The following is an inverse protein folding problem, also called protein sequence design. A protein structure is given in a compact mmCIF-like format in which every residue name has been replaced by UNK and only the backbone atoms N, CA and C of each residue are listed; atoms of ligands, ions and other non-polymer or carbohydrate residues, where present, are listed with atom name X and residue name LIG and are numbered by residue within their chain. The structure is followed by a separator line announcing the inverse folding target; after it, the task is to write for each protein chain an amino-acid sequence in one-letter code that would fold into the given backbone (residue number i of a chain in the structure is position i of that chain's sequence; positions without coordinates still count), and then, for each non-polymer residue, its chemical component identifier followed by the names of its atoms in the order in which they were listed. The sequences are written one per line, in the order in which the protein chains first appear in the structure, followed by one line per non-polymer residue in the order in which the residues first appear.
data_IF_811297311117
#
_entry.id   IF_811297311117
#
_cell.length_a   1.000
_cell.length_b   1.000
_cell.length_c   1.000
_cell.angle_alpha   90.00
_cell.angle_beta   90.00
_cell.angle_gamma   90.00
#
_symmetry.space_group_name_H-M   'P 1'
#
loop_
_entity.id
_entity.type
_entity.pdbx_description
1 polymer ?
#
# COMPACT_ATOMS: atom_id res chain seq x y z
N UNK A 1 27.07 36.86 -33.53
CA UNK A 1 25.98 36.63 -32.88
C UNK A 1 24.85 35.54 -33.16
N UNK A 2 24.77 34.77 -33.92
CA UNK A 2 24.26 33.64 -34.74
C UNK A 2 24.91 33.15 -33.57
N UNK A 3 25.47 32.66 -32.65
CA UNK A 3 26.37 31.39 -31.51
C UNK A 3 25.37 31.62 -30.13
N UNK A 4 24.87 33.11 -30.27
CA UNK A 4 24.06 33.20 -28.81
C UNK A 4 22.52 33.31 -29.00
N UNK A 5 22.31 33.03 -30.33
CA UNK A 5 20.88 32.63 -30.21
C UNK A 5 21.01 31.09 -30.01
N UNK A 6 22.01 30.67 -31.01
CA UNK A 6 21.80 28.95 -31.17
C UNK A 6 22.16 28.33 -29.64
N UNK A 7 23.08 29.11 -29.22
CA UNK A 7 23.54 28.36 -27.33
C UNK A 7 22.35 29.28 -26.33
N UNK A 8 21.37 29.86 -26.46
CA UNK A 8 20.22 29.88 -25.68
C UNK A 8 19.10 29.22 -25.98
N UNK A 9 18.88 28.44 -27.47
CA UNK A 9 17.80 27.82 -27.74
C UNK A 9 18.69 26.15 -27.43
N UNK A 10 19.59 26.00 -27.14
CA UNK A 10 20.20 24.31 -26.54
C UNK A 10 19.81 24.67 -24.96
N UNK A 11 19.97 25.56 -24.35
CA UNK A 11 19.85 26.17 -22.77
C UNK A 11 18.25 25.58 -22.46
N UNK A 12 17.35 26.26 -23.63
CA UNK A 12 16.46 26.39 -23.10
C UNK A 12 15.50 25.04 -23.28
N UNK A 13 15.92 24.36 -24.63
CA UNK A 13 15.84 22.88 -24.59
C UNK A 13 16.24 22.17 -24.01
N UNK A 14 17.00 21.81 -22.87
CA UNK A 14 18.18 21.27 -22.07
C UNK A 14 16.78 21.71 -20.59
N UNK A 15 16.89 22.74 -20.52
CA UNK A 15 16.10 22.91 -19.59
C UNK A 15 14.18 22.80 -19.61
N UNK A 16 13.80 22.75 -20.64
CA UNK A 16 12.42 21.59 -21.15
C UNK A 16 12.51 20.71 -20.65
N UNK A 17 13.71 19.88 -21.11
CA UNK A 17 13.89 18.21 -20.80
C UNK A 17 14.00 18.20 -19.84
N UNK A 18 14.75 18.45 -19.10
CA UNK A 18 15.38 18.58 -17.41
C UNK A 18 13.59 18.81 -16.88
N UNK A 19 12.99 19.53 -16.63
CA UNK A 19 11.55 19.77 -15.85
C UNK A 19 10.69 18.74 -16.08
N UNK A 20 10.48 18.35 -17.46
CA UNK A 20 9.77 16.87 -17.87
C UNK A 20 10.33 15.85 -17.01
N UNK A 21 11.74 15.46 -17.27
CA UNK A 21 12.14 14.24 -16.41
C UNK A 21 11.74 14.47 -14.84
N UNK A 22 12.31 15.38 -14.60
CA UNK A 22 11.67 15.88 -13.00
C UNK A 22 10.18 15.81 -12.82
N UNK A 23 9.49 15.98 -13.64
CA UNK A 23 7.56 16.03 -13.32
C UNK A 23 7.72 14.77 -13.39
N UNK A 24 7.37 13.70 -14.44
CA UNK A 24 7.97 12.38 -14.59
C UNK A 24 8.16 11.35 -13.04
N UNK A 25 9.66 11.86 -12.92
CA UNK A 25 9.94 11.05 -11.93
C UNK A 25 9.12 11.55 -10.43
N UNK A 26 8.71 12.76 -10.29
CA UNK A 26 8.11 12.71 -8.87
C UNK A 26 6.99 12.30 -8.98
N UNK A 27 5.72 12.45 -10.42
CA UNK A 27 4.62 11.58 -10.28
C UNK A 27 5.02 10.01 -9.82
N UNK A 28 5.89 9.62 -10.72
CA UNK A 28 6.02 7.99 -10.66
C UNK A 28 6.56 8.42 -8.67
N UNK A 29 6.97 8.51 -8.17
CA UNK A 29 7.63 8.58 -6.93
C UNK A 29 6.49 8.92 -5.93
N UNK A 30 5.13 9.59 -6.13
CA UNK A 30 4.23 9.90 -5.46
C UNK A 30 3.41 8.81 -5.90
N UNK A 31 2.94 7.93 -7.11
CA UNK A 31 2.25 6.97 -7.33
C UNK A 31 2.69 6.08 -6.30
N UNK A 32 5.00 5.91 -6.38
CA UNK A 32 4.70 4.58 -6.05
C UNK A 32 5.03 4.31 -4.39
N UNK A 33 4.97 5.93 -3.44
CA UNK A 33 4.43 5.69 -2.36
C UNK A 33 2.93 5.84 -1.76
N UNK A 34 1.95 6.57 -2.43
CA UNK A 34 0.92 7.52 -1.97
C UNK A 34 -0.03 7.14 -2.61
N UNK A 35 0.04 6.61 -3.80
CA UNK A 35 -1.76 5.91 -4.32
C UNK A 35 -1.39 4.69 -4.18
N UNK A 36 -2.65 4.53 -3.76
CA UNK A 36 -2.85 2.91 -3.24
C UNK A 36 -3.33 1.95 -4.44
N UNK A 37 -2.92 0.65 -4.72
CA UNK A 37 -3.72 -0.08 -5.57
C UNK A 37 -5.17 -0.97 -4.70
N UNK A 38 -6.05 -1.39 -4.45
CA UNK A 38 -6.91 -2.25 -3.96
C UNK A 38 -6.32 -3.73 -3.92
N UNK A 39 -6.64 -4.24 -2.50
CA UNK A 39 -6.05 -5.76 -2.55
C UNK A 39 -7.26 -6.22 -1.56
N UNK A 40 -7.34 -7.25 -1.81
CA UNK A 40 -8.48 -8.14 -0.54
C UNK A 40 -7.39 -9.07 0.14
N UNK A 41 -7.98 -9.42 1.21
CA UNK A 41 -7.41 -10.90 2.50
C UNK A 41 -8.52 -11.01 3.08
N UNK A 42 -8.31 -12.52 3.27
CA UNK A 42 -9.51 -12.66 4.84
C UNK A 42 -7.97 -12.96 5.45
N UNK A 43 -8.91 -12.60 6.60
CA UNK A 43 -7.56 -12.85 7.86
C UNK A 43 -8.14 -15.08 8.24
N UNK A 44 -7.18 -15.53 8.12
CA UNK A 44 -6.67 -17.05 8.29
C UNK A 44 -7.77 -17.08 9.52
N UNK A 45 -8.47 -18.76 9.71
CA UNK A 45 -9.03 -19.02 10.54
C UNK A 45 -8.49 -19.26 12.06
N UNK A 46 -7.42 -19.57 12.01
CA UNK A 46 -6.19 -19.73 12.85
C UNK A 46 -5.32 -19.11 12.85
N UNK A 47 -5.38 -17.72 12.53
CA UNK A 47 -4.62 -16.45 12.97
C UNK A 47 -4.75 -16.14 14.37
N UNK A 48 -3.58 -16.25 14.45
CA UNK A 48 -3.39 -15.44 16.21
C UNK A 48 -3.67 -13.69 16.05
N UNK A 49 -4.53 -13.43 16.99
CA UNK A 49 -5.08 -12.09 16.79
C UNK A 49 -4.95 -11.31 18.21
N UNK A 50 -4.00 -12.15 18.89
CA UNK A 50 -3.88 -11.74 20.38
C UNK A 50 -3.44 -10.18 20.34
N UNK A 51 -3.75 -9.36 21.01
CA UNK A 51 -3.28 -8.09 20.89
C UNK A 51 -1.83 -8.13 22.12
N UNK A 52 -0.61 -7.68 21.56
CA UNK A 52 0.64 -7.11 22.19
C UNK A 52 0.71 -5.91 22.57
N UNK A 53 1.91 -5.82 23.23
CA UNK A 53 2.81 -4.49 23.46
C UNK A 53 3.45 -3.84 21.87
N UNK A 54 2.77 -2.99 21.10
CA UNK A 54 3.49 -2.45 19.73
C UNK A 54 4.56 -1.39 20.63
N UNK A 55 5.87 -1.28 19.77
CA UNK A 55 6.97 -0.76 20.73
C UNK A 55 7.58 -0.01 18.97
N UNK A 56 7.68 1.29 18.89
CA UNK A 56 7.94 2.22 17.97
C UNK A 56 9.45 1.70 17.82
N UNK A 57 9.84 2.40 16.66
CA UNK A 57 11.43 2.43 16.42
C UNK A 57 12.28 2.28 17.27
N UNK A 58 12.11 3.28 18.04
CA UNK A 58 13.12 3.61 19.23
C UNK A 58 12.71 3.26 20.59
N UNK A 59 12.15 1.83 20.58
CA UNK A 59 11.49 0.97 21.41
C UNK A 59 10.45 2.17 22.72
N UNK A 60 9.92 2.72 22.18
CA UNK A 60 8.82 3.59 23.29
C UNK A 60 7.16 2.33 23.14
N UNK A 61 7.01 2.30 24.38
CA UNK A 61 5.06 1.52 24.72
C UNK A 61 4.48 2.74 23.56
N UNK A 62 3.96 1.59 22.60
CA UNK A 62 2.68 2.64 21.67
C UNK A 62 1.31 1.97 22.50
N UNK A 63 1.31 1.25 22.94
CA UNK A 63 -0.26 0.42 23.58
C UNK A 63 0.00 -1.28 22.94
N UNK A 64 -1.61 -1.72 23.26
CA UNK A 64 -1.83 -3.05 22.95
C UNK A 64 -2.08 -2.81 21.60
N UNK A 65 -1.86 -3.49 20.54
CA UNK A 65 -2.12 -3.81 19.36
C UNK A 65 -1.79 -5.21 18.65
N UNK A 66 -2.32 -5.61 17.39
CA UNK A 66 -1.49 -6.77 16.55
C UNK A 66 -1.04 -6.56 15.60
N UNK A 67 -0.01 -6.88 15.30
CA UNK A 67 0.63 -6.57 13.51
C UNK A 67 0.53 -7.46 12.68
N UNK A 68 -0.60 -7.39 11.53
CA UNK A 68 -1.09 -8.63 10.91
C UNK A 68 -0.09 -8.53 9.54
N UNK A 69 0.21 -9.35 8.95
CA UNK A 69 1.00 -10.18 7.55
C UNK A 69 0.13 -10.61 6.73
N UNK A 70 -0.43 -10.24 5.80
CA UNK A 70 -1.44 -11.35 5.50
C UNK A 70 -0.74 -11.45 4.19
N UNK A 71 -1.32 -12.28 3.38
CA UNK A 71 -1.06 -12.29 1.56
C UNK A 71 -2.60 -11.79 0.55
N UNK A 72 -2.38 -10.86 0.09
CA UNK A 72 -3.47 -10.14 -0.03
C UNK A 72 -3.47 -10.42 -1.47
N UNK A 73 -4.68 -9.92 -2.11
CA UNK A 73 -4.75 -10.39 -3.54
C UNK A 73 -5.63 -9.31 -4.73
N UNK A 74 -5.29 -8.52 -5.73
CA UNK A 74 -5.69 -7.37 -6.14
C UNK A 74 -6.85 -8.06 -7.29
N UNK A 75 -7.60 -7.12 -7.61
CA UNK A 75 -8.64 -7.83 -8.71
C UNK A 75 -8.37 -8.73 -10.24
N UNK A 76 -7.12 -8.83 -9.57
CA UNK A 76 -6.28 -9.75 -11.57
C UNK A 76 -6.19 -11.21 -10.66
N UNK A 77 -6.24 -11.29 -9.50
CA UNK A 77 -5.76 -12.23 -8.77
C UNK A 77 -4.27 -12.38 -8.15
N UNK A 78 -3.45 -11.76 -8.47
CA UNK A 78 -1.99 -11.48 -7.90
C UNK A 78 -2.08 -10.99 -6.78
N UNK A 79 -1.19 -11.34 -6.09
CA UNK A 79 -0.39 -12.24 -4.70
C UNK A 79 0.23 -10.56 -4.51
N UNK A 80 0.52 -10.60 -3.53
CA UNK A 80 1.41 -9.53 -2.17
C UNK A 80 1.08 -9.70 -0.79
N UNK A 81 2.07 -9.53 -0.23
CA UNK A 81 2.21 -9.71 1.21
C UNK A 81 1.70 -8.38 1.81
N UNK A 82 0.69 -8.19 2.59
CA UNK A 82 0.54 -6.72 3.16
C UNK A 82 0.92 -7.08 4.74
N UNK A 83 1.31 -5.47 5.28
CA UNK A 83 1.94 -5.78 6.34
C UNK A 83 1.23 -4.05 7.38
N UNK A 84 0.68 -4.63 8.49
CA UNK A 84 0.11 -3.38 9.10
C UNK A 84 -0.57 -3.78 10.45
N UNK A 85 -0.22 -2.61 11.01
CA UNK A 85 -0.97 -2.38 12.68
C UNK A 85 -2.21 -1.94 13.23
N UNK A 86 -2.97 -2.73 13.60
CA UNK A 86 -4.40 -2.45 14.69
C UNK A 86 -4.06 -2.21 15.68
N UNK A 87 -4.31 -1.30 16.31
CA UNK A 87 -4.12 -0.68 17.95
C UNK A 87 -5.61 -1.20 18.67
N UNK A 88 -5.51 -2.20 20.16
CA UNK A 88 -6.87 -2.79 20.75
C UNK A 88 -7.76 -1.32 20.79
N UNK A 89 -7.46 -0.09 21.15
CA UNK A 89 -8.31 0.89 21.18
C UNK A 89 -9.19 1.22 20.00
N UNK A 90 -8.39 1.31 18.74
CA UNK A 90 -9.49 1.06 17.67
C UNK A 90 -10.54 0.74 17.72
N UNK A 91 -11.06 0.17 18.63
CA UNK A 91 -12.41 -0.67 18.80
C UNK A 91 -12.60 -1.83 17.42
N UNK A 92 -11.70 -1.97 16.71
CA UNK A 92 -11.78 -2.44 14.89
C UNK A 92 -10.94 -3.49 14.45
N UNK A 93 -9.94 -3.92 15.16
CA UNK A 93 -9.70 -5.38 15.01
C UNK A 93 -10.07 -6.05 14.50
N UNK A 94 -9.52 -6.96 13.28
CA UNK A 94 -10.25 -7.76 12.40
C UNK A 94 -10.05 -9.18 13.39
N UNK A 95 -11.03 -10.09 12.90
CA UNK A 95 -11.06 -11.18 13.86
C UNK A 95 -10.85 -12.49 12.48
N UNK A 96 -10.26 -13.60 12.98
CA UNK A 96 -10.21 -14.65 12.08
C UNK A 96 -11.74 -14.78 11.18
N UNK A 97 -11.23 -14.91 10.18
CA UNK A 97 -12.49 -15.32 9.14
C UNK A 97 -12.95 -14.00 8.57
N UNK A 98 -12.58 -12.74 8.73
CA UNK A 98 -12.70 -11.35 8.26
C UNK A 98 -12.36 -11.48 7.23
N UNK A 99 -13.37 -10.23 5.98
CA UNK A 99 -12.80 -9.96 5.03
C UNK A 99 -12.49 -8.70 5.09
N UNK A 100 -10.55 -8.15 4.22
CA UNK A 100 -10.48 -6.75 3.90
C UNK A 100 -10.14 -6.27 3.27
N UNK A 101 -10.23 -4.81 2.65
CA UNK A 101 -10.27 -4.26 1.79
C UNK A 101 -8.76 -3.48 2.05
N UNK A 102 -7.69 -3.47 1.05
CA UNK A 102 -6.15 -3.40 1.50
C UNK A 102 -6.31 -2.11 0.40
N UNK A 103 -6.10 -0.89 0.48
CA UNK A 103 -5.13 0.31 -0.07
C UNK A 103 -3.68 -0.11 -0.31
N UNK A 104 -2.53 -0.22 -1.02
CA UNK A 104 -1.46 -0.77 -0.74
C UNK A 104 -0.33 0.15 -1.87
N UNK A 105 0.40 0.97 -1.70
CA UNK A 105 0.85 1.34 -2.65
C UNK A 105 2.69 0.12 -3.01
N UNK A 106 3.42 0.48 -3.44
CA UNK A 106 4.03 -0.61 -4.14
C UNK A 106 5.26 -1.03 -2.80
N UNK A 107 5.06 0.11 -1.52
CA UNK A 107 5.54 -0.11 -0.65
C UNK A 107 5.21 -0.14 0.86
N UNK A 108 4.07 0.59 1.14
CA UNK A 108 3.04 0.23 2.28
C UNK A 108 1.92 0.00 2.17
N UNK A 109 1.34 -0.33 3.07
CA UNK A 109 -0.13 -0.56 2.99
C UNK A 109 -0.64 1.15 3.78
N UNK A 110 -1.48 1.58 3.10
CA UNK A 110 -2.17 2.80 2.87
C UNK A 110 -3.44 3.34 3.82
N UNK A 111 -4.04 2.22 3.47
CA UNK A 111 -5.70 1.97 4.02
C UNK A 111 -5.88 0.58 4.07
N UNK A 112 -6.95 0.31 4.95
CA UNK A 112 -7.74 -0.86 5.31
C UNK A 112 -8.88 -0.76 5.78
N UNK A 113 -10.05 -1.80 5.70
CA UNK A 113 -11.35 -1.88 6.12
C UNK A 113 -11.81 -2.88 6.00
N UNK A 114 -12.53 -3.59 7.34
CA UNK A 114 -13.26 -4.82 6.85
C UNK A 114 -14.13 -4.69 6.17
N UNK A 115 -14.53 -5.20 5.35
CA UNK A 115 -15.42 -5.58 4.12
C UNK A 115 -16.58 -6.91 4.40
N UNK A 116 -17.65 -6.88 3.13
CA UNK A 116 -17.94 -8.36 3.52
C UNK A 116 -17.68 -9.30 2.24
N UNK A 117 -17.79 -10.59 2.24
CA UNK A 117 -17.24 -11.22 1.25
C UNK A 117 -17.66 -10.93 0.17
N UNK A 118 -19.40 -10.46 -0.04
CA UNK A 118 -19.86 -10.05 -1.29
C UNK A 118 -18.75 -8.94 -2.04
N UNK A 119 -18.28 -8.04 -1.05
CA UNK A 119 -17.64 -6.77 -1.86
C UNK A 119 -15.97 -7.47 -2.44
N UNK A 120 -15.47 -8.24 -2.14
CA UNK A 120 -14.62 -9.17 -2.49
C UNK A 120 -14.74 -9.36 -4.04
N UNK A 121 -13.88 -9.13 -5.50
CA UNK A 121 -13.61 -9.51 -6.60
C UNK A 121 -13.78 -10.57 -6.74
N UNK A 122 -14.43 -11.33 -7.58
CA UNK A 122 -14.19 -13.05 -7.74
C UNK A 122 -13.15 -13.73 -7.56
N UNK A 123 -12.05 -12.95 -8.57
CA UNK A 123 -10.52 -13.21 -8.74
C UNK A 123 -9.74 -13.60 -7.63
N UNK A 124 -10.25 -12.53 -6.81
CA UNK A 124 -9.23 -12.32 -5.53
C UNK A 124 -9.74 -13.27 -4.72
N UNK A 125 -10.99 -13.55 -4.60
CA UNK A 125 -11.79 -14.70 -3.64
C UNK A 125 -11.67 -16.11 -4.10
N UNK A 126 -11.29 -16.30 -5.70
CA UNK A 126 -10.85 -17.46 -5.75
C UNK A 126 -9.08 -17.78 -5.38
N UNK A 127 -8.17 -17.15 -5.20
CA UNK A 127 -7.17 -16.87 -5.24
C UNK A 127 -6.81 -17.37 -3.18
N UNK A 128 -7.78 -16.30 -2.99
CA UNK A 128 -7.92 -16.20 -1.17
C UNK A 128 -8.40 -17.87 -0.56
N UNK A 129 -9.23 -18.37 -1.37
CA UNK A 129 -10.02 -19.58 -0.97
C UNK A 129 -9.43 -20.67 -1.31
N UNK A 130 -8.19 -20.73 -2.44
CA UNK A 130 -7.79 -21.40 -2.84
C UNK A 130 -6.10 -21.95 -1.57
N UNK A 131 -6.07 -22.70 -0.67
CA UNK A 131 -5.21 -23.02 0.40
C UNK A 131 -5.72 -24.46 0.42
#
# INVERSE_FOLDING_TARGET
MKKNKFIKLILTAAAVVLIAAIAVWGRQYYQDRYVGTDYYAMIPLDYDVTPETIYSTNGADMGLGKRYILTAHNEQGEARTAEFTVFEDSGNMPRPGAYLWISASKQIVVNWKIIYESDVPQKALEKILLK
#
